data_IF_448917136969
#
_entry.id   IF_448917136969
#
_cell.length_a   1.000
_cell.length_b   1.000
_cell.length_c   1.000
_cell.angle_alpha   90.00
_cell.angle_beta   90.00
_cell.angle_gamma   90.00
#
_symmetry.space_group_name_H-M   'P 1'
#
loop_
_entity.id
_entity.type
_entity.pdbx_description
1 polymer ?
#
# COMPACT_ATOMS: atom_id res chain seq x y z
N UNK A 1 5.05 -3.33 -30.73
CA UNK A 1 5.06 -2.68 -29.33
C UNK A 1 2.92 -2.72 -29.91
N UNK A 2 2.70 -3.17 -28.42
CA UNK A 2 1.14 -2.96 -28.31
C UNK A 2 0.39 -2.06 -27.40
N UNK A 3 0.13 -1.09 -27.53
CA UNK A 3 -0.45 -0.21 -26.61
C UNK A 3 -1.55 -0.66 -25.60
N UNK A 4 -0.88 -0.64 -24.76
CA UNK A 4 -1.83 -1.88 -22.92
C UNK A 4 -2.83 -0.29 -22.54
N UNK A 5 -3.90 -0.37 -22.36
CA UNK A 5 -4.82 0.57 -21.46
C UNK A 5 -5.43 0.20 -20.59
N UNK A 6 -4.71 -0.81 -19.58
CA UNK A 6 -5.05 -1.53 -18.57
C UNK A 6 -6.54 -0.93 -17.68
N UNK A 7 -6.54 0.19 -17.68
CA UNK A 7 -8.01 1.27 -17.39
C UNK A 7 -9.38 0.34 -17.92
N UNK A 8 -9.40 0.29 -19.22
CA UNK A 8 -10.33 -0.47 -19.69
C UNK A 8 -10.31 -1.75 -20.77
N UNK A 9 -9.33 -2.19 -20.39
CA UNK A 9 -8.81 -3.81 -20.97
C UNK A 9 -8.43 -3.36 -22.77
N UNK A 10 -8.67 -2.31 -22.88
CA UNK A 10 -7.79 -1.95 -24.46
C UNK A 10 -6.83 -2.29 -24.36
N UNK A 11 -6.49 -2.78 -25.49
CA UNK A 11 -4.90 -3.46 -26.21
C UNK A 11 -4.56 -4.93 -25.78
N UNK A 12 -5.70 -5.71 -24.95
CA UNK A 12 -5.83 -7.28 -24.93
C UNK A 12 -5.92 -7.78 -25.65
N UNK A 13 -7.23 -7.61 -26.56
CA UNK A 13 -7.69 -8.00 -27.84
C UNK A 13 -6.58 -7.71 -29.04
N UNK A 14 -5.80 -6.46 -28.89
CA UNK A 14 -4.86 -6.42 -29.82
C UNK A 14 -3.34 -7.49 -29.84
N UNK A 15 -2.95 -7.69 -28.28
CA UNK A 15 -1.77 -8.33 -27.63
C UNK A 15 -2.23 -9.52 -28.09
N UNK A 16 -3.35 -10.45 -28.40
CA UNK A 16 -3.81 -11.43 -28.60
C UNK A 16 -3.86 -11.73 -29.56
N UNK A 17 -4.39 -11.18 -30.70
CA UNK A 17 -3.84 -11.08 -32.00
C UNK A 17 -2.77 -11.05 -32.64
N UNK A 18 -1.91 -10.20 -31.94
CA UNK A 18 -0.68 -10.29 -32.24
C UNK A 18 0.33 -11.58 -31.96
N UNK A 19 -0.07 -12.30 -30.69
CA UNK A 19 0.46 -13.35 -30.61
C UNK A 19 0.25 -14.69 -30.90
N UNK A 20 -1.00 -14.38 -31.67
CA UNK A 20 -1.51 -15.67 -32.78
C UNK A 20 -0.84 -14.98 -34.11
N UNK A 21 -0.54 -14.03 -34.48
CA UNK A 21 0.32 -13.56 -35.27
C UNK A 21 1.91 -13.26 -35.10
N UNK A 22 2.33 -14.43 -34.24
CA UNK A 22 3.88 -14.03 -33.62
C UNK A 22 4.95 -14.90 -34.96
N UNK A 23 5.78 -13.79 -35.03
CA UNK A 23 6.85 -14.25 -35.98
C UNK A 23 8.11 -14.36 -35.42
N UNK A 24 8.61 -14.63 -35.92
CA UNK A 24 10.80 -14.53 -35.94
C UNK A 24 10.94 -12.82 -35.83
N UNK A 25 11.94 -12.19 -34.61
CA UNK A 25 12.10 -11.04 -34.65
C UNK A 25 13.25 -10.49 -35.76
N UNK A 26 12.61 -9.43 -35.84
CA UNK A 26 13.60 -8.63 -37.28
C UNK A 26 15.06 -8.52 -37.04
N UNK A 27 16.23 -9.08 -37.91
CA UNK A 27 17.46 -9.10 -37.63
C UNK A 27 17.82 -7.70 -38.07
N UNK A 28 17.61 -6.70 -36.63
CA UNK A 28 17.94 -5.20 -37.06
C UNK A 28 18.80 -4.69 -35.82
N UNK A 29 20.45 -3.88 -36.41
CA UNK A 29 21.28 -3.96 -35.53
C UNK A 29 20.21 -3.17 -34.20
N UNK A 30 20.95 -3.82 -33.25
CA UNK A 30 20.72 -3.60 -31.83
C UNK A 30 21.77 -1.59 -31.34
N UNK A 31 22.36 -2.80 -30.70
CA UNK A 31 23.67 -1.92 -29.69
C UNK A 31 24.93 -2.54 -30.92
N UNK A 32 25.87 -1.04 -30.68
CA UNK A 32 26.46 -0.95 -31.49
C UNK A 32 28.17 -0.90 -30.59
N UNK A 33 28.40 -2.56 -30.07
CA UNK A 33 29.86 -2.59 -29.36
C UNK A 33 31.08 -2.41 -30.11
N UNK A 34 31.92 -1.94 -29.57
CA UNK A 34 33.28 -2.14 -30.14
C UNK A 34 33.76 -3.14 -30.53
N UNK A 35 34.79 -2.92 -31.60
CA UNK A 35 34.81 -4.65 -32.30
C UNK A 35 35.76 -5.70 -31.51
N UNK A 36 36.66 -5.20 -30.36
CA UNK A 36 37.31 -5.83 -29.06
C UNK A 36 36.35 -6.76 -28.23
N UNK A 37 35.42 -5.74 -27.83
CA UNK A 37 34.13 -6.91 -26.96
C UNK A 37 33.77 -7.39 -27.91
N UNK A 38 33.11 -7.49 -29.55
CA UNK A 38 32.73 -9.13 -30.19
C UNK A 38 33.51 -9.70 -30.36
N UNK A 39 34.77 -9.33 -30.60
CA UNK A 39 36.13 -10.62 -30.81
C UNK A 39 36.15 -11.33 -29.14
N UNK A 40 35.98 -10.89 -28.16
CA UNK A 40 36.53 -11.76 -27.00
C UNK A 40 35.24 -12.24 -26.97
N UNK A 41 34.37 -11.56 -27.23
CA UNK A 41 33.15 -12.22 -26.70
C UNK A 41 32.40 -13.47 -27.94
N UNK A 42 33.29 -13.35 -28.56
CA UNK A 42 33.07 -14.44 -30.07
C UNK A 42 34.29 -16.06 -29.43
N UNK A 43 35.08 -15.38 -28.91
CA UNK A 43 36.17 -16.25 -28.20
C UNK A 43 35.41 -16.91 -27.07
N UNK A 44 35.02 -16.32 -26.21
CA UNK A 44 33.95 -17.27 -25.38
C UNK A 44 32.95 -17.63 -25.47
N UNK A 45 32.71 -17.16 -26.79
CA UNK A 45 31.43 -18.15 -27.21
C UNK A 45 32.13 -19.44 -27.75
N UNK A 46 32.94 -19.57 -28.63
CA UNK A 46 33.12 -21.22 -28.90
C UNK A 46 33.41 -21.77 -27.85
N UNK A 47 33.38 -21.56 -26.94
CA UNK A 47 33.84 -22.66 -25.35
C UNK A 47 32.49 -22.88 -24.98
N UNK A 48 31.73 -22.29 -24.99
CA UNK A 48 30.07 -22.28 -24.30
C UNK A 48 29.54 -23.90 -25.09
N UNK A 49 29.04 -24.27 -24.59
CA UNK A 49 27.66 -26.05 -24.57
C UNK A 49 27.42 -25.55 -26.08
N UNK A 50 27.28 -26.49 -26.83
CA UNK A 50 26.66 -26.36 -28.38
C UNK A 50 25.41 -26.27 -28.36
N UNK A 51 24.63 -26.21 -26.88
CA UNK A 51 23.27 -27.02 -27.27
C UNK A 51 22.79 -25.12 -26.97
N UNK A 52 23.43 -24.11 -27.03
CA UNK A 52 23.07 -22.59 -26.84
C UNK A 52 23.36 -21.85 -28.39
N UNK A 53 22.05 -21.69 -28.68
CA UNK A 53 22.62 -20.56 -30.13
C UNK A 53 23.41 -19.86 -29.84
N UNK A 54 23.75 -19.58 -31.15
CA UNK A 54 25.06 -18.87 -31.15
C UNK A 54 24.80 -17.26 -31.02
N UNK A 55 23.35 -16.94 -31.26
CA UNK A 55 23.34 -15.61 -30.43
C UNK A 55 23.45 -15.12 -29.03
N UNK A 56 22.75 -16.32 -28.56
CA UNK A 56 22.80 -16.29 -26.81
C UNK A 56 23.90 -16.06 -26.51
N UNK A 57 25.08 -17.57 -26.86
CA UNK A 57 26.05 -17.47 -26.54
C UNK A 57 27.45 -16.11 -26.07
N UNK A 58 26.79 -15.52 -27.61
CA UNK A 58 27.66 -14.11 -27.95
C UNK A 58 27.22 -13.01 -26.80
N UNK A 59 25.65 -13.20 -26.19
CA UNK A 59 25.32 -12.25 -25.34
C UNK A 59 25.96 -12.66 -23.98
N UNK A 60 25.83 -13.72 -23.80
CA UNK A 60 26.30 -14.48 -22.44
C UNK A 60 28.27 -14.19 -22.53
N UNK A 61 28.49 -13.87 -23.36
CA UNK A 61 29.63 -13.82 -23.25
C UNK A 61 30.09 -12.23 -22.81
N UNK A 62 29.23 -11.16 -23.36
CA UNK A 62 29.39 -9.65 -23.26
C UNK A 62 29.11 -9.17 -21.61
N UNK A 63 28.24 -10.74 -21.04
CA UNK A 63 27.56 -10.21 -19.95
C UNK A 63 28.28 -10.54 -19.17
N UNK A 64 28.79 -11.72 -19.33
CA UNK A 64 30.40 -11.90 -18.63
C UNK A 64 31.33 -10.93 -18.38
N UNK A 65 31.80 -10.35 -19.29
CA UNK A 65 32.67 -8.85 -19.54
C UNK A 65 32.43 -7.97 -18.68
N UNK A 66 30.86 -7.61 -18.65
CA UNK A 66 30.35 -6.96 -17.97
C UNK A 66 30.12 -6.74 -17.02
N UNK A 67 30.56 -8.29 -16.21
CA UNK A 67 30.94 -8.32 -14.46
C UNK A 67 29.55 -9.15 -14.22
N UNK A 68 28.61 -9.40 -14.67
CA UNK A 68 27.21 -10.34 -14.35
C UNK A 68 27.62 -11.76 -13.71
N UNK A 69 27.42 -12.00 -12.67
CA UNK A 69 27.23 -13.04 -11.92
C UNK A 69 26.55 -14.30 -12.60
N UNK A 70 25.38 -13.95 -12.81
CA UNK A 70 24.23 -15.34 -13.54
C UNK A 70 25.21 -15.78 -14.62
N UNK A 71 25.52 -15.02 -15.49
CA UNK A 71 25.72 -15.64 -16.80
C UNK A 71 27.10 -16.70 -16.61
N UNK A 72 28.06 -16.61 -15.77
CA UNK A 72 28.66 -17.67 -15.34
C UNK A 72 28.19 -18.99 -15.28
N UNK A 73 26.81 -18.88 -14.59
CA UNK A 73 26.16 -20.31 -14.53
C UNK A 73 25.86 -20.95 -15.67
N UNK A 74 25.74 -20.15 -16.71
CA UNK A 74 25.38 -20.70 -18.19
C UNK A 74 26.30 -21.03 -18.97
N UNK A 75 27.64 -20.47 -18.67
CA UNK A 75 28.89 -20.23 -19.98
C UNK A 75 29.76 -21.55 -19.28
N UNK A 76 29.40 -22.95 -18.56
CA UNK A 76 30.27 -23.89 -18.47
C UNK A 76 31.95 -23.44 -18.64
N UNK A 77 32.43 -24.34 -19.65
CA UNK A 77 34.21 -23.67 -19.67
C UNK A 77 34.58 -22.52 -19.99
N UNK A 78 33.43 -21.63 -20.37
CA UNK A 78 33.87 -20.25 -20.74
C UNK A 78 34.13 -19.01 -19.69
N UNK A 79 33.72 -20.18 -18.43
CA UNK A 79 33.89 -19.27 -17.16
C UNK A 79 35.00 -19.07 -16.53
N UNK A 80 36.21 -20.43 -17.36
CA UNK A 80 37.60 -20.27 -16.97
C UNK A 80 38.67 -19.45 -17.75
N UNK A 81 37.62 -19.78 -18.69
CA UNK A 81 38.70 -18.28 -19.91
C UNK A 81 38.31 -16.82 -19.47
N UNK A 82 37.50 -16.17 -18.68
CA UNK A 82 36.67 -15.22 -18.49
C UNK A 82 38.03 -14.02 -18.02
N UNK A 83 38.78 -14.48 -17.29
CA UNK A 83 39.74 -13.67 -17.09
C UNK A 83 41.09 -13.58 -17.49
N UNK A 84 41.47 -14.81 -18.46
CA UNK A 84 42.38 -14.48 -19.57
C UNK A 84 41.60 -13.42 -20.83
N UNK A 85 40.13 -13.36 -21.17
CA UNK A 85 39.59 -12.38 -21.56
C UNK A 85 39.51 -10.83 -21.44
N UNK A 86 39.32 -10.82 -20.36
CA UNK A 86 39.49 -9.76 -19.38
C UNK A 86 40.60 -9.14 -19.60
N UNK A 87 41.84 -10.02 -18.86
CA UNK A 87 43.49 -9.28 -19.14
C UNK A 87 43.36 -8.87 -20.46
N UNK A 88 43.38 -9.74 -21.62
CA UNK A 88 43.57 -9.43 -23.33
C UNK A 88 42.76 -7.48 -23.82
N UNK A 89 41.06 -7.61 -23.01
CA UNK A 89 40.54 -6.58 -22.98
C UNK A 89 40.93 -5.30 -22.26
N UNK A 90 41.57 -5.46 -21.04
CA UNK A 90 42.50 -4.20 -20.37
C UNK A 90 43.54 -3.91 -21.28
N UNK A 91 44.00 -4.29 -22.27
CA UNK A 91 45.26 -3.95 -23.16
C UNK A 91 44.65 -2.99 -24.21
N UNK A 92 43.30 -3.23 -24.56
CA UNK A 92 43.00 -2.53 -25.88
C UNK A 92 41.64 -1.41 -24.98
N UNK A 93 41.23 -1.66 -23.80
CA UNK A 93 40.32 -0.39 -23.42
C UNK A 93 40.52 -0.45 -21.65
N UNK A 94 40.65 0.76 -21.56
CA UNK A 94 40.66 0.78 -19.89
C UNK A 94 39.63 0.05 -19.01
N UNK A 95 38.25 0.47 -19.44
CA UNK A 95 37.06 -0.04 -18.74
C UNK A 95 36.25 -0.74 -19.47
N UNK A 96 36.42 -2.54 -20.02
CA UNK A 96 35.04 -2.65 -20.57
C UNK A 96 33.90 -2.88 -20.27
N UNK A 97 33.41 -2.77 -19.29
CA UNK A 97 32.65 -2.67 -18.15
C UNK A 97 31.81 -1.51 -18.36
N UNK A 98 32.25 -0.39 -18.38
CA UNK A 98 32.06 1.36 -18.50
C UNK A 98 31.40 1.33 -20.25
N UNK A 99 32.26 0.57 -21.40
CA UNK A 99 31.89 0.94 -22.79
C UNK A 99 30.57 -0.14 -22.88
N UNK A 100 30.71 -1.17 -22.61
CA UNK A 100 29.51 -2.24 -22.78
C UNK A 100 28.11 -1.41 -21.80
N UNK A 101 28.18 -0.65 -20.87
CA UNK A 101 27.21 0.41 -20.08
C UNK A 101 26.53 1.32 -21.17
N UNK A 102 27.65 1.75 -21.90
CA UNK A 102 27.29 3.55 -22.44
C UNK A 102 26.25 2.89 -23.98
N UNK A 103 27.53 1.88 -24.67
CA UNK A 103 26.69 1.37 -25.58
C UNK A 103 25.44 1.48 -25.85
N UNK A 104 25.06 0.22 -24.78
CA UNK A 104 23.59 0.15 -24.18
C UNK A 104 22.70 1.97 -24.27
N UNK A 105 23.46 2.50 -23.37
CA UNK A 105 22.70 3.57 -22.75
C UNK A 105 22.70 4.71 -24.19
N UNK A 106 23.53 4.86 -25.01
CA UNK A 106 23.33 5.03 -26.27
C UNK A 106 22.63 4.83 -27.46
N UNK A 107 22.29 3.59 -27.30
CA UNK A 107 21.29 2.69 -28.15
C UNK A 107 19.57 3.14 -27.82
N UNK A 108 19.50 3.16 -26.48
CA UNK A 108 18.44 3.18 -25.96
C UNK A 108 17.73 4.83 -26.23
N UNK A 109 18.99 5.63 -25.69
CA UNK A 109 18.92 7.09 -25.86
C UNK A 109 18.69 7.41 -27.00
N UNK A 110 19.02 7.17 -28.18
CA UNK A 110 18.59 7.18 -29.72
C UNK A 110 17.70 7.01 -29.84
N UNK A 111 17.21 5.66 -29.49
CA UNK A 111 15.60 5.08 -29.93
C UNK A 111 14.68 6.20 -29.06
N UNK A 112 15.19 6.56 -27.63
CA UNK A 112 13.97 7.55 -26.68
C UNK A 112 13.81 8.91 -27.46
N UNK A 113 14.68 9.26 -27.84
CA UNK A 113 14.57 10.50 -28.44
C UNK A 113 13.72 10.92 -29.94
N UNK A 114 13.96 9.75 -30.52
CA UNK A 114 12.96 9.44 -31.82
C UNK A 114 11.87 9.20 -31.37
N UNK A 115 11.55 8.56 -30.80
CA UNK A 115 10.17 7.56 -30.39
C UNK A 115 9.83 8.36 -29.21
N UNK A 116 10.00 9.65 -28.61
CA UNK A 116 9.41 9.96 -27.33
C UNK A 116 9.23 11.56 -27.53
N UNK A 117 8.05 11.68 -28.46
CA UNK A 117 7.99 13.54 -28.30
C UNK A 117 7.37 14.01 -27.19
N UNK A 118 7.86 14.68 -26.44
CA UNK A 118 8.02 15.45 -25.35
C UNK A 118 6.43 16.29 -25.52
N UNK A 119 6.26 16.91 -26.86
CA UNK A 119 5.56 17.94 -26.94
C UNK A 119 4.31 17.06 -26.80
N UNK A 120 4.15 16.07 -27.41
CA UNK A 120 2.43 15.43 -27.16
C UNK A 120 2.21 15.22 -25.39
N UNK A 121 3.79 15.27 -25.02
CA UNK A 121 2.97 14.57 -23.41
C UNK A 121 2.81 15.87 -22.25
N UNK A 122 2.03 16.78 -22.53
CA UNK A 122 1.46 17.80 -21.78
C UNK A 122 0.63 17.04 -20.91
N UNK A 123 1.04 17.59 -19.25
CA UNK A 123 -0.42 17.13 -18.83
C UNK A 123 -1.79 17.75 -19.39
N UNK A 124 -2.94 16.96 -18.51
CA UNK A 124 -4.25 17.25 -19.53
C UNK A 124 -4.45 18.93 -18.91
N UNK A 125 -5.05 20.15 -19.80
CA UNK A 125 -5.61 20.96 -19.40
C UNK A 125 -6.29 21.43 -17.67
N UNK A 126 -6.51 20.50 -17.44
CA UNK A 126 -7.40 20.19 -16.41
C UNK A 126 -6.68 19.76 -15.20
N UNK A 127 -5.84 18.60 -15.49
CA UNK A 127 -4.67 18.01 -13.79
C UNK A 127 -4.20 19.76 -14.07
N UNK A 128 -3.08 20.57 -14.86
CA UNK A 128 -2.92 21.66 -14.67
C UNK A 128 -3.47 23.41 -13.71
N UNK A 129 -4.89 22.95 -14.63
CA UNK A 129 -5.97 23.53 -14.12
C UNK A 129 -6.09 23.54 -12.05
N UNK A 130 -6.23 22.43 -11.82
CA UNK A 130 -6.73 21.69 -10.69
C UNK A 130 -5.41 21.79 -9.85
N UNK A 131 -4.38 21.56 -10.30
CA UNK A 131 -2.86 21.63 -9.69
C UNK A 131 -2.55 23.16 -9.33
N UNK A 132 -2.96 24.05 -10.20
CA UNK A 132 -2.67 25.51 -9.75
C UNK A 132 -4.04 26.15 -8.56
N UNK A 133 -5.09 25.13 -8.21
CA UNK A 133 -5.74 26.03 -7.00
C UNK A 133 -5.33 24.73 -5.66
N UNK A 134 -4.93 23.51 -6.16
CA UNK A 134 -4.98 22.10 -4.78
C UNK A 134 -3.41 22.66 -4.52
N UNK A 135 -2.27 23.06 -5.30
CA UNK A 135 -1.21 23.64 -5.11
C UNK A 135 -0.39 24.92 -4.09
N UNK A 136 -1.91 25.76 -4.43
CA UNK A 136 -1.52 27.42 -3.68
C UNK A 136 -1.35 27.05 -2.85
N UNK A 137 -0.26 27.92 -2.10
CA UNK A 137 0.53 27.93 -0.90
C UNK A 137 -0.83 28.10 0.06
N UNK A 138 -1.31 29.50 -0.04
CA UNK A 138 -3.12 29.61 1.02
C UNK A 138 -4.24 28.67 0.74
N UNK A 139 -4.52 28.39 -0.46
CA UNK A 139 -5.59 27.62 -0.34
C UNK A 139 -5.59 26.11 -0.18
N UNK A 140 -4.33 25.79 -0.39
CA UNK A 140 -3.93 24.00 -0.31
C UNK A 140 -4.72 23.38 1.13
N UNK A 141 -3.76 24.23 2.26
CA UNK A 141 -4.02 23.09 2.91
C UNK A 141 -5.99 23.58 3.51
N UNK A 142 -6.73 25.07 3.17
CA UNK A 142 -8.33 24.74 3.43
C UNK A 142 -8.50 23.82 2.89
N UNK A 143 -8.07 23.61 1.28
CA UNK A 143 -9.22 22.71 0.66
C UNK A 143 -8.56 21.14 0.79
N UNK A 144 -7.39 20.86 1.15
CA UNK A 144 -7.10 19.59 2.01
C UNK A 144 -7.74 19.30 3.01
N UNK A 145 -7.81 20.50 3.73
CA UNK A 145 -8.74 20.13 5.23
C UNK A 145 -10.45 19.68 4.52
N UNK A 146 -10.87 20.67 3.74
CA UNK A 146 -12.32 20.21 2.93
C UNK A 146 -12.34 18.95 2.75
N UNK A 147 -11.47 18.55 1.82
CA UNK A 147 -11.52 17.42 1.03
C UNK A 147 -11.68 16.08 2.10
N UNK A 148 -10.64 16.23 3.49
CA UNK A 148 -10.64 14.92 4.16
C UNK A 148 -11.99 14.98 5.13
N UNK A 149 -12.48 16.46 4.89
CA UNK A 149 -13.31 16.97 6.02
C UNK A 149 -15.24 15.88 5.47
N UNK A 150 -14.90 16.03 3.57
CA UNK A 150 -15.81 15.51 2.97
C UNK A 150 -15.86 14.06 3.04
N UNK A 151 -14.81 13.50 3.00
CA UNK A 151 -14.52 12.38 3.03
C UNK A 151 -14.98 11.41 4.49
N UNK A 152 -14.63 12.41 5.26
CA UNK A 152 -14.77 11.72 6.37
C UNK A 152 -16.35 11.80 6.69
N UNK A 153 -17.27 13.06 6.70
CA UNK A 153 -18.41 13.26 6.14
C UNK A 153 -19.27 12.37 5.88
N UNK A 154 -18.73 12.11 4.48
CA UNK A 154 -19.69 10.83 3.69
C UNK A 154 -19.01 9.34 3.96
N UNK A 155 -17.99 9.34 4.61
CA UNK A 155 -17.60 7.88 5.32
C UNK A 155 -18.43 6.87 6.21
N UNK A 156 -19.06 8.33 7.27
CA UNK A 156 -19.35 8.12 8.59
C UNK A 156 -20.86 7.95 8.15
N UNK A 157 -21.84 9.25 7.87
CA UNK A 157 -22.63 9.34 7.77
C UNK A 157 -23.16 8.42 7.25
N UNK A 158 -23.02 7.39 5.57
CA UNK A 158 -23.75 6.75 5.16
C UNK A 158 -22.60 5.20 5.18
N UNK A 159 -21.74 5.15 6.31
CA UNK A 159 -21.51 3.78 6.79
C UNK A 159 -22.41 3.94 7.95
N UNK A 160 -22.59 4.94 8.79
CA UNK A 160 -23.21 4.82 9.41
C UNK A 160 -25.40 4.63 9.55
N UNK A 161 -25.79 4.97 8.66
CA UNK A 161 -26.78 5.19 8.07
C UNK A 161 -27.05 3.31 8.28
N UNK A 162 -26.07 2.55 7.04
CA UNK A 162 -25.79 1.40 7.33
C UNK A 162 -25.87 0.77 8.13
N UNK A 163 -25.12 1.18 9.23
CA UNK A 163 -24.61 0.32 10.55
C UNK A 163 -26.12 -0.35 11.53
N UNK A 164 -27.80 0.31 11.39
CA UNK A 164 -28.24 -0.92 11.94
C UNK A 164 -29.05 -1.96 11.00
N UNK A 165 -28.68 -1.86 9.87
CA UNK A 165 -29.08 -2.90 9.19
C UNK A 165 -28.44 -4.28 9.36
N UNK A 166 -26.88 -3.69 9.60
CA UNK A 166 -25.92 -4.96 9.56
C UNK A 166 -26.01 -5.24 11.16
N UNK A 167 -26.48 -4.42 12.34
CA UNK A 167 -26.92 -5.04 13.22
C UNK A 167 -28.01 -5.65 13.60
N UNK A 168 -29.30 -5.32 13.00
CA UNK A 168 -30.17 -5.99 13.57
C UNK A 168 -29.91 -7.52 12.44
N UNK A 169 -29.56 -7.61 11.23
CA UNK A 169 -29.42 -8.77 10.25
C UNK A 169 -28.57 -9.33 11.36
N UNK A 170 -27.63 -9.07 11.65
CA UNK A 170 -26.51 -10.05 12.58
C UNK A 170 -27.12 -10.61 13.66
N UNK A 171 -27.91 -9.94 14.75
CA UNK A 171 -28.71 -10.56 15.72
C UNK A 171 -29.50 -11.52 15.18
N UNK A 172 -30.53 -11.58 14.10
CA UNK A 172 -31.81 -12.37 13.70
C UNK A 172 -31.10 -13.74 13.36
N UNK A 173 -29.78 -13.49 12.11
CA UNK A 173 -28.95 -14.41 12.11
C UNK A 173 -28.37 -15.15 12.88
N UNK A 174 -27.50 -14.63 13.72
CA UNK A 174 -26.41 -15.40 14.39
C UNK A 174 -26.55 -15.86 15.85
N UNK A 175 -27.43 -14.81 16.79
CA UNK A 175 -27.92 -14.36 17.75
C UNK A 175 -29.62 -15.85 17.78
N UNK A 176 -30.53 -15.32 17.54
CA UNK A 176 -31.96 -15.89 17.45
C UNK A 176 -32.21 -17.28 16.28
N UNK A 177 -31.04 -17.23 15.46
CA UNK A 177 -31.21 -18.39 14.02
C UNK A 177 -30.18 -19.46 14.99
N UNK A 178 -28.87 -19.43 15.60
CA UNK A 178 -28.70 -20.37 16.27
C UNK A 178 -29.27 -20.97 18.00
N UNK A 179 -30.27 -19.75 18.30
CA UNK A 179 -30.85 -19.61 19.11
C UNK A 179 -31.99 -20.96 18.60
N UNK A 180 -32.62 -20.61 17.87
CA UNK A 180 -34.06 -21.70 17.04
C UNK A 180 -33.43 -23.00 16.53
N UNK A 181 -32.09 -22.89 15.75
CA UNK A 181 -31.50 -24.57 15.70
C UNK A 181 -31.36 -25.06 16.99
N UNK A 182 -30.85 -24.51 18.10
CA UNK A 182 -30.62 -25.28 18.65
C UNK A 182 -31.75 -25.72 19.88
N UNK A 183 -32.82 -25.19 19.75
CA UNK A 183 -33.61 -26.11 19.96
C UNK A 183 -34.45 -26.84 19.22
N UNK A 184 -34.58 -26.28 18.24
CA UNK A 184 -35.14 -28.14 16.92
C UNK A 184 -33.98 -29.07 17.08
N UNK A 185 -32.84 -28.51 17.52
CA UNK A 185 -31.87 -30.20 17.87
C UNK A 185 -31.55 -30.62 19.12
N UNK A 186 -32.86 -30.05 19.67
CA UNK A 186 -32.21 -30.49 21.34
C UNK A 186 -30.65 -30.71 22.13
N UNK A 187 -30.05 -29.16 21.57
CA UNK A 187 -28.74 -29.12 22.24
C UNK A 187 -29.09 -29.04 23.53
N UNK A 188 -28.08 -29.39 24.70
CA UNK A 188 -27.74 -28.63 25.87
C UNK A 188 -27.87 -27.45 26.14
N UNK A 189 -28.73 -26.47 26.80
CA UNK A 189 -29.18 -25.27 27.09
C UNK A 189 -27.20 -24.93 27.46
N UNK A 190 -26.67 -25.17 27.86
CA UNK A 190 -25.01 -24.89 28.13
C UNK A 190 -24.27 -24.08 26.39
N UNK A 191 -24.96 -24.97 25.93
CA UNK A 191 -24.03 -25.11 24.34
C UNK A 191 -24.75 -24.43 23.27
N UNK A 192 -26.16 -24.01 23.38
CA UNK A 192 -26.93 -23.00 22.78
C UNK A 192 -26.71 -21.61 23.36
N UNK A 193 -26.13 -21.04 24.55
CA UNK A 193 -26.14 -19.88 25.17
C UNK A 193 -24.24 -19.48 24.77
N UNK A 194 -23.37 -20.83 24.48
CA UNK A 194 -22.51 -20.39 24.91
C UNK A 194 -22.34 -20.23 22.84
N UNK A 195 -22.97 -20.87 21.89
CA UNK A 195 -22.70 -20.24 20.56
C UNK A 195 -23.82 -19.25 19.90
N UNK A 196 -25.01 -18.56 20.47
CA UNK A 196 -25.81 -17.58 20.27
C UNK A 196 -25.05 -16.54 20.66
N UNK A 197 -25.15 -16.67 22.26
CA UNK A 197 -24.08 -15.03 22.59
C UNK A 197 -22.99 -15.47 22.96
N UNK A 198 -21.97 -15.87 22.90
CA UNK A 198 -20.60 -16.33 22.76
C UNK A 198 -19.91 -15.90 21.15
N UNK A 199 -20.44 -16.64 20.22
CA UNK A 199 -20.00 -16.70 19.16
C UNK A 199 -21.06 -15.71 18.15
N UNK A 200 -22.18 -15.82 18.35
CA UNK A 200 -23.08 -14.73 17.78
C UNK A 200 -23.17 -13.65 17.96
N UNK A 201 -22.94 -13.12 19.48
CA UNK A 201 -22.72 -11.68 20.21
C UNK A 201 -21.63 -11.30 19.82
N UNK A 202 -20.24 -12.70 19.56
CA UNK A 202 -18.90 -11.85 19.17
C UNK A 202 -19.14 -11.15 17.61
N UNK A 203 -19.78 -12.50 17.32
CA UNK A 203 -20.13 -11.68 14.79
C UNK A 203 -21.08 -10.66 15.35
N UNK A 204 -21.99 -10.03 16.07
CA UNK A 204 -22.42 -9.01 16.19
C UNK A 204 -21.93 -7.91 15.93
N UNK A 205 -20.83 -7.80 17.30
CA UNK A 205 -19.65 -6.80 17.39
C UNK A 205 -19.20 -6.61 16.86
N UNK A 206 -18.95 -6.99 15.08
CA UNK A 206 -18.16 -6.63 14.40
C UNK A 206 -18.65 -6.80 13.17
N UNK A 207 -20.28 -7.06 12.86
CA UNK A 207 -20.87 -7.00 12.01
C UNK A 207 -21.00 -4.79 11.13
N UNK A 208 -21.68 -4.82 12.58
CA UNK A 208 -22.14 -3.35 12.21
C UNK A 208 -20.21 -2.23 12.17
N UNK A 209 -19.51 -2.73 12.52
CA UNK A 209 -18.60 -1.88 12.47
C UNK A 209 -18.36 -1.91 10.11
N UNK A 210 -18.28 -3.01 9.84
CA UNK A 210 -17.94 -3.53 8.25
C UNK A 210 -18.08 -2.65 7.49
N UNK A 211 -19.75 -1.69 7.25
CA UNK A 211 -19.95 -0.99 6.75
C UNK A 211 -19.48 0.33 6.69
N UNK A 212 -19.40 1.01 8.23
CA UNK A 212 -17.85 2.05 8.18
C UNK A 212 -17.15 2.08 7.71
N UNK A 213 -16.20 1.06 8.32
CA UNK A 213 -14.81 0.55 7.39
C UNK A 213 -14.49 0.53 6.20
N UNK A 214 -15.96 -0.30 5.58
CA UNK A 214 -16.19 -0.07 3.88
C UNK A 214 -16.09 0.94 3.72
N UNK A 215 -16.96 2.08 3.88
CA UNK A 215 -17.11 2.99 3.26
C UNK A 215 -15.86 4.41 3.38
N UNK A 216 -14.98 4.36 4.68
CA UNK A 216 -13.57 5.02 4.85
C UNK A 216 -12.46 4.02 3.69
N UNK A 217 -12.21 3.09 3.46
CA UNK A 217 -11.81 2.48 2.63
C UNK A 217 -11.89 3.11 1.38
N UNK A 218 -13.74 2.97 0.83
CA UNK A 218 -13.83 2.96 -0.20
C UNK A 218 -13.21 4.57 -1.16
N UNK A 219 -13.39 5.34 -0.02
CA UNK A 219 -13.02 6.85 -0.27
C UNK A 219 -11.44 6.90 -0.03
N UNK A 220 -11.03 6.45 0.91
CA UNK A 220 -9.39 6.31 0.43
C UNK A 220 -9.35 5.57 -0.64
N UNK A 221 -9.10 4.58 -1.26
CA UNK A 221 -9.13 4.07 -2.59
C UNK A 221 -9.45 5.31 -3.78
N UNK A 222 -9.97 5.65 -3.38
CA UNK A 222 -10.71 6.77 -4.63
C UNK A 222 -9.61 8.10 -4.42
N UNK A 223 -9.36 8.43 -3.31
CA UNK A 223 -8.59 9.52 -3.07
C UNK A 223 -7.12 9.29 -3.46
N UNK A 224 -6.41 7.78 -3.34
CA UNK A 224 -5.49 7.44 -3.72
C UNK A 224 -5.61 7.13 -5.50
N UNK A 225 -6.20 6.37 -5.86
CA UNK A 225 -6.34 6.35 -7.12
C UNK A 225 -6.54 7.48 -7.67
N UNK A 226 -7.47 8.68 -7.53
CA UNK A 226 -7.64 9.85 -8.36
C UNK A 226 -6.21 10.52 -8.07
N UNK A 227 -5.23 10.19 -7.40
CA UNK A 227 -3.77 11.11 -7.46
C UNK A 227 -3.75 12.45 -6.74
N UNK A 228 -4.86 12.44 -5.94
CA UNK A 228 -4.98 13.83 -4.72
C UNK A 228 -3.94 13.30 -3.82
N UNK A 229 -3.74 12.25 -3.21
CA UNK A 229 -2.87 11.49 -2.11
C UNK A 229 -1.45 12.25 -2.17
N UNK A 230 -0.83 12.12 -3.65
CA UNK A 230 0.21 13.06 -4.29
C UNK A 230 0.43 14.72 -3.83
N UNK A 231 -0.34 14.95 -4.23
CA UNK A 231 -1.04 16.54 -4.10
C UNK A 231 -0.77 16.94 -2.23
N UNK A 232 -1.51 15.98 -2.08
CA UNK A 232 -1.37 16.31 -0.59
C UNK A 232 -0.79 15.90 0.59
N UNK A 233 -0.14 15.09 0.46
CA UNK A 233 1.53 14.84 0.32
C UNK A 233 2.47 15.77 0.72
N UNK A 234 2.48 16.45 -0.76
CA UNK A 234 3.45 17.31 -0.91
C UNK A 234 3.43 18.46 -0.25
N UNK A 235 1.92 19.27 -0.42
CA UNK A 235 1.31 20.45 0.29
C UNK A 235 1.61 20.38 2.23
N UNK A 236 1.66 19.27 2.72
CA UNK A 236 2.32 18.71 4.03
C UNK A 236 3.19 18.61 4.68
N UNK A 237 4.46 18.46 3.08
CA UNK A 237 5.55 17.97 3.22
C UNK A 237 6.72 19.04 3.96
N UNK A 238 6.39 20.60 4.03
CA UNK A 238 6.59 21.33 4.51
C UNK A 238 6.43 20.89 6.09
N UNK A 239 5.28 20.73 6.83
CA UNK A 239 4.88 20.36 8.32
C UNK A 239 5.17 19.00 8.60
N UNK A 240 5.59 18.01 7.74
CA UNK A 240 6.11 17.19 8.71
C UNK A 240 7.94 16.96 8.73
N UNK A 241 8.06 17.75 7.24
CA UNK A 241 9.84 17.86 7.63
C UNK A 241 10.30 18.77 8.66
N UNK A 242 9.60 19.27 9.38
CA UNK A 242 9.75 19.87 10.97
C UNK A 242 9.90 18.49 11.60
N UNK A 243 8.93 17.73 12.08
CA UNK A 243 8.95 16.22 12.73
C UNK A 243 9.97 15.48 12.23
N UNK A 244 10.06 15.54 10.89
CA UNK A 244 11.18 14.75 10.64
C UNK A 244 10.78 13.38 10.01
N UNK A 245 9.55 13.85 9.21
CA UNK A 245 9.09 12.28 8.17
C UNK A 245 8.72 13.01 7.21
N UNK A 246 8.44 12.29 5.86
CA UNK A 246 8.21 12.69 4.79
C UNK A 246 6.46 13.14 4.75
N UNK A 247 6.02 14.23 3.28
CA UNK A 247 4.91 14.64 3.50
C UNK A 247 4.10 12.96 3.19
N UNK A 248 4.36 12.21 2.33
CA UNK A 248 3.63 10.63 2.03
C UNK A 248 2.91 9.84 3.72
N UNK A 249 3.67 10.28 4.91
CA UNK A 249 3.31 10.21 6.12
C UNK A 249 2.26 10.42 6.87
N UNK A 250 1.90 11.73 6.43
CA UNK A 250 0.89 12.66 6.74
C UNK A 250 -0.53 12.03 6.16
N UNK A 251 -0.85 11.23 5.18
CA UNK A 251 -1.76 10.26 4.86
C UNK A 251 -2.12 9.57 5.79
N UNK A 252 -1.65 8.41 6.26
CA UNK A 252 -1.77 7.22 7.35
C UNK A 252 -2.28 7.79 8.37
N UNK A 253 -1.32 9.26 9.07
CA UNK A 253 -1.58 9.74 10.10
C UNK A 253 -3.15 10.14 10.42
N UNK A 254 -3.56 10.84 9.24
CA UNK A 254 -5.17 11.70 9.28
C UNK A 254 -5.99 10.55 9.40
N UNK A 255 -5.70 9.70 8.32
CA UNK A 255 -6.80 8.27 8.27
C UNK A 255 -6.88 7.93 9.57
N UNK A 256 -5.98 8.08 10.36
CA UNK A 256 -5.66 7.66 11.77
C UNK A 256 -6.74 8.29 13.16
N UNK A 257 -7.17 9.46 12.56
CA UNK A 257 -7.54 10.10 13.42
C UNK A 257 -9.41 9.49 13.07
N UNK A 258 -9.85 8.72 12.16
CA UNK A 258 -10.99 7.92 11.43
C UNK A 258 -10.60 6.86 12.35
N UNK A 259 -9.64 5.85 12.03
CA UNK A 259 -9.49 4.73 12.43
C UNK A 259 -8.09 3.99 12.00
N UNK A 260 -7.47 3.41 13.80
CA UNK A 260 -5.66 3.11 13.43
C UNK A 260 -5.61 1.70 12.54
N UNK A 261 -6.28 1.05 12.34
CA UNK A 261 -6.48 -0.19 11.49
C UNK A 261 -5.83 0.44 9.96
N UNK A 262 -6.79 1.25 9.28
CA UNK A 262 -6.07 1.70 8.04
C UNK A 262 -5.18 2.49 8.11
N UNK A 263 -5.00 2.95 9.20
CA UNK A 263 -4.06 4.20 9.64
C UNK A 263 -2.50 3.00 9.22
N UNK A 264 -2.60 2.44 10.24
CA UNK A 264 -1.68 1.17 10.18
C UNK A 264 -1.17 0.41 8.93
N UNK A 265 -2.13 -0.38 8.43
CA UNK A 265 -2.17 -1.03 6.94
C UNK A 265 -1.21 0.16 5.87
N UNK A 266 -1.61 1.45 6.17
CA UNK A 266 -1.66 2.24 4.85
C UNK A 266 -0.01 2.73 5.08
N UNK A 267 0.42 2.58 6.65
CA UNK A 267 2.03 3.04 7.19
C UNK A 267 2.88 2.14 5.78
N UNK A 268 2.00 0.56 5.49
CA UNK A 268 3.71 -0.02 4.73
C UNK A 268 3.49 0.61 3.42
N UNK A 269 2.65 1.65 2.66
CA UNK A 269 3.40 2.22 1.59
C UNK A 269 4.85 3.07 1.94
N UNK A 270 4.87 3.71 2.40
CA UNK A 270 6.61 4.38 2.98
C UNK A 270 7.94 3.73 2.85
N UNK A 271 8.34 4.29 2.00
CA UNK A 271 9.96 3.73 1.59
C UNK A 271 10.50 2.98 2.48
N UNK A 272 11.00 3.88 3.70
CA UNK A 272 11.88 3.50 4.94
C UNK A 272 11.17 2.70 5.88
N UNK A 273 12.17 2.08 6.34
CA UNK A 273 11.31 1.17 7.43
C UNK A 273 11.38 2.36 8.76
N UNK A 274 12.45 3.22 9.02
CA UNK A 274 12.39 4.30 9.58
C UNK A 274 10.77 5.13 9.62
N UNK A 275 10.69 5.61 8.48
CA UNK A 275 9.46 6.46 8.54
C UNK A 275 8.26 5.45 8.83
N UNK A 276 8.27 4.33 8.28
CA UNK A 276 6.74 3.18 8.57
C UNK A 276 6.77 3.58 10.02
N UNK A 277 7.73 2.56 11.04
CA UNK A 277 8.00 2.52 12.86
C UNK A 277 7.44 3.60 13.02
N UNK A 278 8.05 5.16 13.12
CA UNK A 278 7.62 6.32 13.82
C UNK A 278 6.05 6.59 13.22
N UNK A 279 5.79 6.74 11.98
CA UNK A 279 4.04 6.57 11.52
C UNK A 279 3.08 5.56 12.29
N UNK A 280 3.18 4.50 12.61
CA UNK A 280 2.79 3.71 12.92
C UNK A 280 2.31 3.52 15.24
N UNK A 281 4.08 4.38 15.52
CA UNK A 281 3.98 4.39 16.59
C UNK A 281 2.80 5.84 16.95
N UNK A 282 2.86 6.60 16.16
CA UNK A 282 2.18 7.77 16.39
C UNK A 282 0.69 7.82 16.43
N UNK A 283 0.63 6.72 15.18
CA UNK A 283 -1.22 6.20 15.37
C UNK A 283 -1.95 6.27 16.53
N UNK A 284 -1.32 5.51 17.14
CA UNK A 284 -2.26 4.96 18.44
C UNK A 284 -3.06 6.54 19.19
N UNK A 285 -1.79 7.19 19.07
CA UNK A 285 -2.43 8.95 19.78
C UNK A 285 -3.22 9.68 18.46
N UNK A 286 -3.59 9.63 17.64
CA UNK A 286 -4.35 9.91 16.69
C UNK A 286 -6.02 9.20 17.29
N UNK A 287 -6.73 9.83 18.06
CA UNK A 287 -8.12 9.51 18.54
C UNK A 287 -9.19 9.69 17.72
N UNK A 288 -9.56 8.31 17.66
CA UNK A 288 -10.67 8.45 16.59
C UNK A 288 -12.21 8.04 17.57
N UNK A 289 -12.99 7.82 16.56
CA UNK A 289 -14.49 8.49 17.03
C UNK A 289 -15.19 7.71 17.75
N UNK A 290 -14.22 6.13 18.02
CA UNK A 290 -14.84 5.23 18.93
C UNK A 290 -14.37 5.56 20.44
N UNK A 291 -12.91 6.36 20.59
CA UNK A 291 -11.94 6.50 21.47
C UNK A 291 -13.22 7.77 22.09
N UNK A 292 -13.00 8.57 20.95
CA UNK A 292 -14.15 9.87 21.65
C UNK A 292 -15.17 9.70 22.23
N UNK A 293 -16.14 8.09 21.89
CA UNK A 293 -17.23 7.87 22.35
C UNK A 293 -17.18 7.22 24.32
N UNK A 294 -15.89 6.82 24.07
CA UNK A 294 -15.31 6.39 25.48
C UNK A 294 -15.06 7.25 26.35
N UNK A 295 -14.33 8.30 25.51
CA UNK A 295 -14.07 9.30 26.83
C UNK A 295 -15.53 10.41 27.55
N UNK A 296 -16.32 10.32 25.90
CA UNK A 296 -17.96 10.96 26.36
C UNK A 296 -18.56 10.48 27.66
N UNK A 297 -18.47 9.13 27.61
CA UNK A 297 -18.96 8.11 28.68
C UNK A 297 -18.39 8.19 30.33
N UNK A 298 -17.34 8.10 29.97
CA UNK A 298 -16.43 8.77 31.18
C UNK A 298 -16.22 10.06 31.46
N UNK A 299 -16.26 10.76 30.74
CA UNK A 299 -16.13 12.25 31.14
C UNK A 299 -17.69 13.15 31.55
N UNK A 300 -18.91 12.55 31.43
CA UNK A 300 -20.52 12.80 31.67
C UNK A 300 -20.39 12.09 33.18
N UNK A 301 -19.27 10.87 33.24
CA UNK A 301 -19.86 10.20 34.79
C UNK A 301 -18.91 10.70 35.66
N UNK A 302 -17.60 11.38 35.34
CA UNK A 302 -17.28 12.09 36.91
C UNK A 302 -17.06 13.42 36.38
N UNK A 303 -17.19 14.23 35.54
CA UNK A 303 -17.24 16.09 35.59
C UNK A 303 -18.13 15.98 35.45
N UNK A 304 -19.74 15.64 34.89
CA UNK A 304 -20.72 16.33 34.64
C UNK A 304 -20.84 17.52 33.41
N UNK A 305 -21.41 18.47 33.78
CA UNK A 305 -21.29 19.94 32.94
C UNK A 305 -19.92 19.67 32.14
N UNK A 306 -18.88 19.63 33.11
CA UNK A 306 -17.34 20.36 32.43
C UNK A 306 -16.97 19.17 31.61
N UNK A 307 -17.64 17.54 31.34
CA UNK A 307 -17.32 16.63 30.72
C UNK A 307 -16.78 17.22 28.83
N UNK A 308 -17.27 18.06 28.43
CA UNK A 308 -16.74 18.64 27.14
C UNK A 308 -15.51 19.00 27.31
N UNK A 309 -14.88 19.88 27.99
CA UNK A 309 -13.80 20.26 27.99
C UNK A 309 -12.81 19.71 28.56
N UNK A 310 -13.17 18.56 29.29
CA UNK A 310 -12.06 17.41 29.64
C UNK A 310 -11.83 16.25 28.15
N UNK A 311 -13.41 16.58 27.94
CA UNK A 311 -12.98 15.57 26.19
C UNK A 311 -11.90 16.14 24.93
N UNK A 312 -12.07 17.73 25.27
CA UNK A 312 -11.66 18.60 24.23
C UNK A 312 -9.76 18.62 25.22
N UNK A 313 -9.49 19.06 26.10
CA UNK A 313 -8.18 18.51 26.81
C UNK A 313 -7.19 17.15 26.46
N UNK A 314 -8.18 16.06 26.24
CA UNK A 314 -7.76 14.63 26.14
C UNK A 314 -7.25 14.84 24.66
N UNK A 315 -7.96 15.32 24.14
CA UNK A 315 -7.66 15.14 22.12
C UNK A 315 -6.62 16.11 21.78
N UNK A 316 -6.48 16.99 22.92
CA UNK A 316 -5.34 18.37 22.75
C UNK A 316 -3.99 17.10 22.96
N UNK A 317 -4.38 16.82 24.51
CA UNK A 317 -2.82 16.23 24.73
C UNK A 317 -2.72 14.52 23.67
N UNK A 318 -3.57 14.06 23.25
CA UNK A 318 -3.34 12.82 21.96
C UNK A 318 -2.58 13.66 21.34
N UNK A 319 -2.55 14.92 20.60
CA UNK A 319 -2.02 15.57 19.33
C UNK A 319 -0.50 15.80 19.83
N UNK A 320 -0.27 16.52 20.83
CA UNK A 320 0.47 16.87 21.85
C UNK A 320 1.85 15.77 21.92
N UNK A 321 1.00 14.58 22.37
CA UNK A 321 2.02 12.99 22.77
C UNK A 321 1.98 12.50 21.46
N UNK A 322 1.13 12.41 20.06
CA UNK A 322 1.68 12.16 18.88
C UNK A 322 3.01 12.82 18.27
N UNK A 323 2.90 14.29 18.77
CA UNK A 323 3.94 15.07 17.80
C UNK A 323 5.45 14.79 19.00
N UNK A 324 5.15 14.52 20.80
CA UNK A 324 5.85 14.44 21.16
C UNK A 324 7.03 13.08 20.82
N UNK A 325 6.00 11.63 20.77
CA UNK A 325 6.80 10.83 19.96
C UNK A 325 7.54 10.99 18.85
N UNK A 326 6.88 11.59 17.63
CA UNK A 326 7.65 11.72 16.43
C UNK A 326 9.37 12.20 16.90
N UNK A 327 9.14 13.55 17.67
CA UNK A 327 10.36 14.08 17.95
C UNK A 327 11.01 13.14 18.69
N UNK A 328 10.85 12.27 19.89
CA UNK A 328 11.48 11.55 20.44
C UNK A 328 12.18 10.59 19.79
N UNK A 329 11.62 9.76 18.65
CA UNK A 329 11.99 8.82 18.18
C UNK A 329 12.94 9.63 17.02
N UNK A 330 12.45 10.64 16.20
CA UNK A 330 13.84 11.45 15.82
C UNK A 330 15.11 11.89 16.21
N UNK A 331 14.98 11.99 17.80
CA UNK A 331 16.52 12.53 17.88
C UNK A 331 17.17 11.05 18.90
N UNK A 332 16.22 10.18 19.24
CA UNK A 332 16.75 8.97 20.31
C UNK A 332 17.02 8.03 19.17
N UNK A 333 16.10 6.92 18.56
CA UNK A 333 16.68 5.80 18.47
C UNK A 333 16.52 5.60 16.67
N UNK A 334 15.81 6.45 16.07
CA UNK A 334 15.94 6.48 14.78
C UNK A 334 16.64 8.07 14.06
N UNK A 335 18.07 7.91 14.26
CA UNK A 335 18.64 9.02 13.77
C UNK A 335 19.25 8.85 12.04
N UNK A 336 18.72 9.68 11.12
CA UNK A 336 18.87 9.98 10.32
C UNK A 336 18.65 11.12 8.90
N UNK A 337 18.89 11.26 8.13
CA UNK A 337 18.29 12.45 7.30
C UNK A 337 17.00 11.81 6.81
N UNK A 338 16.24 12.76 6.36
CA UNK A 338 14.81 12.78 5.71
C UNK A 338 15.11 12.41 4.57
N UNK A 339 14.69 11.46 3.76
CA UNK A 339 14.94 11.11 2.42
C UNK A 339 14.92 11.93 1.20
N UNK A 340 15.48 12.22 0.67
CA UNK A 340 15.04 13.76 -0.15
C UNK A 340 13.84 13.29 -1.05
N UNK A 341 12.59 13.54 -0.80
CA UNK A 341 11.70 13.78 -1.33
C UNK A 341 11.37 14.08 -2.81
N UNK A 342 12.06 13.47 -3.51
CA UNK A 342 11.84 13.70 -5.21
C UNK A 342 10.34 12.40 -5.67
N UNK A 343 9.51 13.13 -5.58
CA UNK A 343 8.08 12.79 -5.68
C UNK A 343 7.64 13.13 -7.61
N UNK A 344 8.00 12.37 -8.26
CA UNK A 344 7.15 12.29 -9.64
C UNK A 344 5.47 12.68 -9.57
N UNK A 345 5.13 14.25 -9.66
CA UNK A 345 3.58 14.19 -9.54
C UNK A 345 2.63 13.25 -10.70
N UNK A 346 1.73 12.04 -10.26
CA UNK A 346 1.31 11.51 -11.38
C UNK A 346 0.55 12.46 -11.76
N UNK A 347 -0.08 11.81 -13.73
CA UNK A 347 -1.05 12.98 -13.74
C UNK A 347 -2.53 12.15 -13.46
N UNK A 348 -3.61 13.81 -12.93
CA UNK A 348 -5.21 13.28 -12.29
C UNK A 348 -5.89 12.19 -13.80
N UNK A 349 -6.03 11.32 -12.61
CA UNK A 349 -6.82 10.05 -13.51
C UNK A 349 -7.96 9.50 -12.48
N UNK A 350 -9.18 9.87 -13.86
CA UNK A 350 -10.31 9.60 -12.92
C UNK A 350 -10.44 8.36 -12.51
N UNK A 351 -10.52 7.83 -11.69
CA UNK A 351 -10.80 5.99 -10.72
C UNK A 351 -11.90 5.03 -10.90
N UNK A 352 -11.24 4.29 -11.60
CA UNK A 352 -12.60 3.73 -12.10
C UNK A 352 -13.26 2.79 -11.18
N UNK A 353 -14.17 2.55 -10.98
CA UNK A 353 -15.29 1.76 -9.84
C UNK A 353 -14.88 0.55 -9.86
N UNK A 354 -15.26 0.04 -10.33
CA UNK A 354 -14.64 -1.74 -10.44
C UNK A 354 -13.20 -1.96 -9.71
N UNK A 355 -11.86 -0.81 -10.33
CA UNK A 355 -11.00 -1.00 -9.44
C UNK A 355 -10.72 -0.57 -8.24
N UNK A 356 -11.71 0.17 -7.69
CA UNK A 356 -12.10 0.93 -6.31
C UNK A 356 -12.93 -0.14 -5.60
N UNK A 357 -13.77 -0.69 -6.23
CA UNK A 357 -14.58 -1.86 -4.93
C UNK A 357 -13.87 -3.12 -5.04
N UNK A 358 -13.33 -3.92 -6.12
CA UNK A 358 -12.10 -4.51 -5.74
C UNK A 358 -11.25 -4.57 -4.75
N UNK A 359 -10.35 -3.35 -4.78
CA UNK A 359 -9.41 -3.06 -3.72
C UNK A 359 -10.10 -2.67 -2.05
N UNK A 360 -11.22 -2.33 -2.05
CA UNK A 360 -12.33 -1.76 -0.84
C UNK A 360 -12.56 -3.35 -0.33
N UNK A 361 -12.94 -4.21 -1.69
CA UNK A 361 -13.26 -5.57 -0.47
C UNK A 361 -11.79 -6.54 -0.30
N UNK A 362 -11.19 -6.55 -0.91
CA UNK A 362 -9.73 -7.16 -0.48
C UNK A 362 -9.32 -6.60 0.48
N UNK A 363 -9.37 -5.24 1.12
CA UNK A 363 -8.68 -4.84 2.26
C UNK A 363 -10.20 -4.78 3.34
N UNK A 364 -11.07 -4.86 2.84
CA UNK A 364 -12.48 -4.72 4.12
C UNK A 364 -12.48 -6.80 4.59
N UNK A 365 -11.95 -7.59 3.48
CA UNK A 365 -12.12 -8.70 3.72
C UNK A 365 -10.56 -8.93 4.62
N UNK A 366 -9.98 -8.66 4.45
CA UNK A 366 -8.59 -8.41 5.19
C UNK A 366 -8.74 -8.30 6.86
N UNK A 367 -9.79 -7.14 6.92
CA UNK A 367 -9.80 -6.76 8.13
C UNK A 367 -11.09 -7.55 8.98
N UNK A 368 -12.36 -8.18 8.07
CA UNK A 368 -13.10 -8.83 8.76
C UNK A 368 -12.33 -10.05 9.67
N UNK A 369 -11.36 -10.76 8.55
CA UNK A 369 -10.94 -12.15 9.16
C UNK A 369 -9.61 -12.34 10.15
N UNK A 370 -9.12 -10.61 9.97
CA UNK A 370 -8.09 -10.49 10.88
C UNK A 370 -8.65 -10.01 12.63
N UNK A 371 -9.65 -9.07 12.54
CA UNK A 371 -9.87 -8.31 13.38
C UNK A 371 -11.02 -9.38 14.00
N UNK A 372 -11.94 -10.15 13.29
CA UNK A 372 -12.83 -10.32 13.64
C UNK A 372 -12.58 -12.03 14.46
N UNK A 373 -11.40 -12.85 14.28
CA UNK A 373 -10.70 -13.78 14.80
C UNK A 373 -10.81 -13.15 16.28
N UNK A 374 -9.90 -12.03 16.64
CA UNK A 374 -9.71 -11.59 17.74
C UNK A 374 -10.58 -11.12 18.45
N UNK A 375 -11.74 -10.74 18.01
CA UNK A 375 -13.18 -9.94 18.94
C UNK A 375 -13.74 -10.63 19.08
N UNK A 376 -14.18 -11.82 18.43
CA UNK A 376 -14.98 -13.18 18.63
C UNK A 376 -13.91 -13.98 19.79
N UNK A 377 -12.77 -13.87 19.86
CA UNK A 377 -12.53 -15.19 21.05
C UNK A 377 -12.20 -14.23 22.29
N UNK A 378 -11.95 -12.94 22.17
CA UNK A 378 -12.30 -11.80 23.50
C UNK A 378 -14.06 -11.79 23.87
N UNK A 379 -14.55 -12.17 22.69
CA UNK A 379 -16.02 -12.01 23.63
C UNK A 379 -16.28 -13.37 24.22
N UNK A 380 -15.96 -14.55 23.70
CA UNK A 380 -15.70 -15.88 23.96
C UNK A 380 -15.59 -15.71 25.56
N UNK A 381 -14.84 -15.15 26.08
CA UNK A 381 -14.09 -15.68 27.43
C UNK A 381 -14.56 -14.90 28.53
N UNK A 382 -15.16 -13.55 28.43
CA UNK A 382 -15.81 -13.08 29.93
C UNK A 382 -17.42 -13.51 29.80
N UNK A 383 -17.81 -14.67 28.64
CA UNK A 383 -18.96 -15.17 28.96
C UNK A 383 -18.75 -16.65 29.58
N UNK A 384 -17.98 -17.20 29.00
CA UNK A 384 -17.45 -18.64 29.90
C UNK A 384 -16.64 -18.28 31.15
N UNK A 385 -16.51 -17.25 31.74
CA UNK A 385 -15.83 -16.88 32.61
C UNK A 385 -17.13 -16.72 33.57
N UNK A 386 -18.60 -15.93 33.12
CA UNK A 386 -19.91 -15.51 33.72
C UNK A 386 -20.57 -16.74 33.97
N UNK A 387 -20.76 -17.80 32.87
CA UNK A 387 -21.19 -18.97 33.05
C UNK A 387 -20.71 -19.63 34.03
N UNK A 388 -19.55 -20.05 34.39
CA UNK A 388 -18.28 -20.40 35.48
C UNK A 388 -18.87 -19.74 36.60
N UNK A 389 -19.46 -18.68 36.66
CA UNK A 389 -19.86 -17.78 38.08
C UNK A 389 -21.22 -18.40 38.42
N UNK A 390 -22.22 -18.59 37.46
CA UNK A 390 -23.20 -19.10 37.38
C UNK A 390 -23.34 -20.62 37.81
N UNK A 391 -22.37 -21.30 37.27
CA UNK A 391 -22.48 -22.51 37.54
C UNK A 391 -22.07 -23.11 38.99
N UNK A 392 -21.01 -21.85 39.76
CA UNK A 392 -20.80 -21.80 41.20
C UNK A 392 -22.01 -21.32 41.92
N UNK A 393 -22.70 -20.34 41.43
CA UNK A 393 -24.08 -19.89 42.43
C UNK A 393 -24.74 -20.93 42.50
N UNK A 394 -25.07 -21.61 41.77
CA UNK A 394 -26.11 -22.80 41.72
C UNK A 394 -25.63 -24.08 41.83
N UNK A 395 -24.55 -24.38 42.51
CA UNK A 395 -23.57 -25.41 43.31
C UNK A 395 -23.71 -25.05 44.68
N UNK A 396 -23.95 -23.83 45.31
CA UNK A 396 -24.21 -23.52 46.46
C UNK A 396 -25.57 -23.53 46.78
#
# INVERSE_FOLDING_TARGET
>A
MIPLVSTRGRGIEALKLAIDRYKANENVELVHYAQPLLNEADSLAKVMPSDIPLKQRRWLGLQMLEGDIYSRAYAGEASQHLDAALARLRNEMDDPALHIADARYQCIAAICDVVSNTLTAEPSRFTTAVDKIVLNRFLGLPIFLFVMYLMFLLAINIGGALQPLFDVGSVALFVHGIQWIGYTLHFPDWLTIFLAQGLGGGINTVLPLVPQIGMMYLFLSFLEDSGYMARAAFVMDRLMQALGLPGKSFVPLIVGFGCNVPSVMGARTLDAPRERLMTIMMAPFMSCGARLAIFAVFAAAFFGQNGALAVFSLYMLGIVMAVLTGLMLKYTIMRGEATPFVMELPVYHVPHVKSLIIQTWQRLKGFVLRAGKVIIIVSIFPERFQQLLAERENRR
#
